data_IF_055334407944
#
_entry.id   IF_055334407944
#
_cell.length_a   1.000
_cell.length_b   1.000
_cell.length_c   1.000
_cell.angle_alpha   90.00
_cell.angle_beta   90.00
_cell.angle_gamma   90.00
#
_symmetry.space_group_name_H-M   'P 1'
#
loop_
_entity.id
_entity.type
_entity.pdbx_description
1 polymer ?
#
# COMPACT_ATOMS: atom_id res chain seq x y z
N UNK A 1 -72.79 -31.06 -1.27
CA UNK A 1 -71.94 -29.88 -0.51
C UNK A 1 -70.16 -30.73 -1.13
N UNK A 2 -69.81 -29.88 -1.75
CA UNK A 2 -68.71 -30.14 -2.52
C UNK A 2 -67.00 -30.24 -2.07
N UNK A 3 -66.28 -30.71 -1.20
CA UNK A 3 -65.12 -31.15 -0.88
C UNK A 3 -64.05 -30.62 -1.59
N UNK A 4 -63.52 -29.41 -1.25
CA UNK A 4 -62.61 -28.46 -2.56
C UNK A 4 -61.27 -29.57 -1.85
N UNK A 5 -60.79 -30.38 -2.77
CA UNK A 5 -59.23 -31.05 -2.96
C UNK A 5 -58.30 -29.70 -3.23
N UNK A 6 -57.80 -29.06 -2.23
CA UNK A 6 -56.32 -28.11 -2.19
C UNK A 6 -55.02 -29.17 -2.92
N UNK A 7 -55.18 -29.19 -3.88
CA UNK A 7 -53.77 -29.65 -4.72
C UNK A 7 -52.58 -28.91 -4.89
N UNK A 8 -51.73 -28.71 -3.62
CA UNK A 8 -50.35 -28.06 -4.04
C UNK A 8 -49.35 -29.01 -4.45
N UNK A 9 -49.10 -28.52 -6.39
CA UNK A 9 -48.00 -29.59 -6.81
C UNK A 9 -46.57 -28.71 -7.05
N UNK A 10 -46.17 -29.03 -6.10
CA UNK A 10 -44.69 -28.70 -5.85
C UNK A 10 -43.91 -29.80 -4.81
N UNK A 11 -43.28 -30.72 -5.10
CA UNK A 11 -42.52 -31.86 -3.78
C UNK A 11 -41.28 -30.31 -3.62
N UNK A 12 -41.79 -29.05 -2.65
CA UNK A 12 -40.49 -28.93 -2.03
C UNK A 12 -39.42 -29.78 -1.25
N UNK A 13 -38.62 -29.85 -1.85
CA UNK A 13 -38.02 -30.46 -0.57
C UNK A 13 -36.77 -29.27 0.19
N UNK A 14 -37.20 -29.99 1.73
CA UNK A 14 -37.15 -29.45 2.40
C UNK A 14 -35.52 -29.02 3.02
N UNK A 15 -34.81 -29.58 2.10
CA UNK A 15 -33.05 -29.30 2.40
C UNK A 15 -33.10 -28.04 1.35
N UNK A 16 -33.64 -27.37 0.09
CA UNK A 16 -33.15 -26.22 -0.20
C UNK A 16 -33.97 -25.09 0.55
N UNK A 17 -35.18 -25.20 0.84
CA UNK A 17 -35.80 -23.94 1.93
C UNK A 17 -34.69 -23.81 3.28
N UNK A 18 -34.15 -24.91 4.02
CA UNK A 18 -33.39 -24.17 4.72
C UNK A 18 -31.47 -23.84 4.03
N UNK A 19 -31.34 -24.17 3.46
CA UNK A 19 -30.17 -23.15 2.98
C UNK A 19 -30.00 -22.11 2.10
N UNK A 20 -31.60 -21.84 1.31
CA UNK A 20 -31.86 -20.76 1.45
C UNK A 20 -32.32 -19.36 2.41
N UNK A 21 -32.70 -19.83 3.67
CA UNK A 21 -32.99 -19.25 5.10
C UNK A 21 -31.39 -18.81 5.77
N UNK A 22 -30.75 -19.84 5.34
CA UNK A 22 -29.20 -19.58 6.49
C UNK A 22 -28.44 -18.62 5.40
N UNK A 23 -28.41 -18.58 4.02
CA UNK A 23 -27.68 -17.86 2.81
C UNK A 23 -28.50 -16.61 3.28
N UNK A 24 -29.41 -16.21 3.21
CA UNK A 24 -29.77 -15.08 3.27
C UNK A 24 -29.82 -14.33 4.75
N UNK A 25 -29.74 -15.43 5.49
CA UNK A 25 -29.42 -14.58 6.50
C UNK A 25 -27.83 -14.46 7.18
N UNK A 26 -26.64 -15.42 6.50
CA UNK A 26 -25.52 -14.91 6.47
C UNK A 26 -25.69 -14.01 5.60
N UNK A 27 -25.64 -13.64 4.49
CA UNK A 27 -25.46 -12.75 3.34
C UNK A 27 -26.25 -11.25 4.15
N UNK A 28 -27.07 -10.80 4.62
CA UNK A 28 -27.71 -9.77 5.40
C UNK A 28 -26.53 -9.69 6.37
N UNK A 29 -25.98 -10.54 7.72
CA UNK A 29 -25.15 -9.75 8.25
C UNK A 29 -23.45 -9.48 7.36
N UNK A 30 -23.34 -10.15 6.32
CA UNK A 30 -22.00 -10.04 5.91
C UNK A 30 -22.55 -8.26 4.98
N UNK A 31 -23.46 -8.28 4.75
CA UNK A 31 -23.88 -6.67 3.81
C UNK A 31 -23.63 -5.40 4.71
N UNK A 32 -24.58 -6.13 5.96
CA UNK A 32 -24.16 -5.04 7.43
C UNK A 32 -22.86 -4.81 8.08
N UNK A 33 -22.29 -5.79 8.10
CA UNK A 33 -21.03 -6.01 7.79
C UNK A 33 -19.67 -5.44 7.42
N UNK A 34 -20.24 -5.22 6.17
CA UNK A 34 -19.46 -4.69 4.62
C UNK A 34 -19.70 -3.39 5.09
N UNK A 35 -20.72 -2.73 5.16
CA UNK A 35 -21.36 -1.35 5.42
C UNK A 35 -20.93 -0.58 6.48
N UNK A 36 -20.82 -1.18 7.78
CA UNK A 36 -20.68 -0.39 8.91
C UNK A 36 -19.03 -0.38 8.21
N UNK A 37 -17.84 -1.67 7.49
CA UNK A 37 -16.68 -1.58 7.70
C UNK A 37 -16.43 -0.33 6.50
N UNK A 38 -17.28 -0.02 5.81
CA UNK A 38 -16.65 1.12 4.92
C UNK A 38 -17.43 2.51 5.93
N UNK A 39 -18.05 2.51 6.56
CA UNK A 39 -18.64 3.45 7.35
C UNK A 39 -17.66 3.35 8.57
N UNK A 40 -16.95 3.00 8.83
CA UNK A 40 -15.37 3.11 9.29
C UNK A 40 -13.82 3.22 9.00
N UNK A 41 -14.01 3.20 7.60
CA UNK A 41 -13.25 3.66 6.90
C UNK A 41 -12.37 2.71 6.71
N UNK A 42 -12.66 1.10 6.39
CA UNK A 42 -11.76 0.06 6.73
C UNK A 42 -11.49 -0.34 5.21
N UNK A 43 -11.61 0.45 3.85
CA UNK A 43 -11.94 0.31 2.96
C UNK A 43 -11.31 1.73 2.07
N UNK A 44 -10.63 3.00 3.01
CA UNK A 44 -10.12 3.66 2.79
C UNK A 44 -8.80 3.43 2.46
N UNK A 45 -7.62 3.89 1.48
CA UNK A 45 -6.84 3.78 1.10
C UNK A 45 -5.23 4.15 2.43
N UNK A 46 -4.86 3.03 2.09
CA UNK A 46 -3.61 2.56 3.04
C UNK A 46 -4.06 1.72 4.74
N UNK A 47 -5.07 1.86 5.18
CA UNK A 47 -5.09 1.04 6.06
C UNK A 47 -4.86 -0.63 6.10
N UNK A 48 -5.24 -0.93 5.47
CA UNK A 48 -4.95 -2.73 4.93
C UNK A 48 -3.24 -3.08 4.57
N UNK A 49 -2.94 -2.21 3.76
CA UNK A 49 -1.56 -2.21 3.25
C UNK A 49 -0.36 -1.45 3.81
N UNK A 50 -0.95 -0.74 4.84
CA UNK A 50 1.06 0.04 5.07
C UNK A 50 1.45 -0.58 5.91
N UNK A 51 3.49 -0.19 5.65
CA UNK A 51 3.88 -1.32 6.16
C UNK A 51 4.98 0.25 6.52
N UNK A 52 5.81 0.15 7.22
CA UNK A 52 6.99 1.18 8.04
C UNK A 52 8.16 -0.08 8.20
N UNK A 53 9.05 -0.24 7.27
CA UNK A 53 10.21 -0.60 7.63
C UNK A 53 11.26 0.35 7.94
N UNK A 54 12.07 -0.25 8.82
CA UNK A 54 13.26 0.29 9.33
C UNK A 54 14.72 0.03 9.01
N UNK A 55 15.44 0.34 8.78
CA UNK A 55 17.34 0.14 8.31
C UNK A 55 17.71 -0.25 9.65
N UNK A 56 18.77 -1.28 9.86
CA UNK A 56 19.15 -2.16 11.10
C UNK A 56 20.08 -0.84 11.99
N UNK A 57 20.28 0.26 11.41
CA UNK A 57 21.36 1.19 12.38
C UNK A 57 19.74 2.22 13.08
N UNK A 58 18.59 1.72 12.28
CA UNK A 58 17.47 2.97 12.58
C UNK A 58 17.19 4.65 12.16
N UNK A 59 18.16 4.58 11.24
CA UNK A 59 18.77 5.71 10.55
C UNK A 59 17.73 6.87 9.71
N UNK A 60 17.34 5.31 8.76
CA UNK A 60 16.12 5.21 7.35
C UNK A 60 15.19 4.74 7.99
N UNK A 61 13.70 5.33 7.65
CA UNK A 61 12.41 4.41 8.10
C UNK A 61 11.83 4.99 6.46
N UNK A 62 10.88 3.65 5.85
CA UNK A 62 10.02 4.01 4.61
C UNK A 62 8.71 3.15 5.23
N UNK A 63 7.72 4.33 4.63
CA UNK A 63 6.54 4.08 4.82
C UNK A 63 5.58 4.11 3.60
N UNK A 64 5.10 2.69 3.43
CA UNK A 64 4.89 2.10 1.77
C UNK A 64 3.80 1.37 2.21
N UNK A 65 2.73 1.00 1.14
CA UNK A 65 2.05 0.12 0.99
C UNK A 65 2.49 -1.14 0.38
N UNK A 66 2.24 -2.41 1.14
CA UNK A 66 2.54 -3.64 1.01
C UNK A 66 1.90 -3.95 -0.50
N UNK A 67 0.78 -3.95 -1.13
CA UNK A 67 -0.07 -4.32 -2.29
C UNK A 67 0.04 -2.88 -3.10
N UNK A 68 0.23 -2.96 -4.21
CA UNK A 68 -0.37 -1.61 -5.29
C UNK A 68 -1.06 -1.95 -6.43
N UNK A 69 -1.84 -1.68 -7.02
CA UNK A 69 -2.42 -1.24 -8.19
C UNK A 69 -1.33 -1.65 -9.20
N UNK A 70 -1.80 -1.89 -10.05
CA UNK A 70 -1.30 -1.56 -11.42
C UNK A 70 -1.46 0.10 -12.44
N UNK A 71 -1.01 1.00 -12.57
CA UNK A 71 -1.13 2.51 -12.77
C UNK A 71 -2.05 3.06 -12.08
N UNK A 72 -2.18 2.55 -10.75
CA UNK A 72 -2.55 3.58 -9.47
C UNK A 72 -1.83 4.28 -8.78
N UNK A 73 -2.24 5.79 -7.90
CA UNK A 73 -1.58 6.25 -7.48
C UNK A 73 -0.82 5.70 -6.22
N UNK A 74 0.24 5.91 -5.84
CA UNK A 74 0.58 5.45 -4.63
C UNK A 74 1.41 6.39 -3.85
N UNK A 75 1.41 6.27 -2.13
CA UNK A 75 2.50 7.45 -1.65
C UNK A 75 3.64 6.24 -1.09
N UNK A 76 4.65 7.20 -1.35
CA UNK A 76 6.08 6.58 -0.22
C UNK A 76 6.57 7.49 0.30
N UNK A 77 7.04 7.11 1.69
CA UNK A 77 7.77 8.67 2.58
C UNK A 77 8.74 7.93 2.69
N UNK A 78 9.62 8.37 2.76
CA UNK A 78 11.28 8.43 3.56
C UNK A 78 11.72 9.21 4.26
N UNK A 79 12.14 8.42 5.41
CA UNK A 79 12.38 9.76 6.79
C UNK A 79 13.96 9.47 7.15
N UNK A 80 14.23 9.81 7.15
CA UNK A 80 15.48 9.77 7.41
C UNK A 80 15.76 10.28 8.85
N UNK A 81 16.36 9.70 9.70
CA UNK A 81 16.20 10.47 11.51
C UNK A 81 17.41 11.20 11.60
N UNK A 82 17.65 11.76 13.38
CA UNK A 82 18.40 12.68 13.77
C UNK A 82 19.95 12.29 13.47
N UNK A 83 20.94 13.51 12.43
CA UNK A 83 22.27 13.16 12.41
C UNK A 83 23.22 14.02 12.75
N UNK A 84 24.22 13.90 12.44
CA UNK A 84 25.61 14.69 12.61
C UNK A 84 25.40 15.73 11.57
N UNK A 85 24.94 15.12 10.37
CA UNK A 85 25.36 15.33 8.76
C UNK A 85 24.26 16.73 8.39
N UNK A 86 24.85 17.65 8.02
CA UNK A 86 24.19 18.87 7.42
C UNK A 86 23.66 18.61 5.81
N UNK A 87 24.17 17.97 5.50
CA UNK A 87 23.13 17.16 4.15
C UNK A 87 22.69 15.51 4.07
N UNK A 88 21.87 15.26 3.17
CA UNK A 88 21.32 14.05 3.47
C UNK A 88 21.19 13.43 1.64
N UNK A 89 21.38 12.50 1.93
CA UNK A 89 21.75 11.74 0.41
C UNK A 89 20.88 10.28 0.28
N UNK A 90 19.04 10.73 -0.27
CA UNK A 90 18.63 9.37 -0.40
C UNK A 90 18.90 8.54 -1.73
N UNK A 91 19.50 7.38 -1.83
CA UNK A 91 19.63 7.04 -3.20
C UNK A 91 18.63 5.49 -3.33
N UNK A 92 17.67 5.72 -4.70
CA UNK A 92 16.29 4.91 -4.94
C UNK A 92 16.91 4.22 -6.37
N UNK A 93 17.18 2.45 -5.71
CA UNK A 93 17.69 1.24 -6.65
C UNK A 93 17.00 0.41 -6.80
N UNK A 94 17.74 -1.05 -6.81
CA UNK A 94 16.89 -2.11 -7.19
C UNK A 94 15.74 -1.85 -8.46
N UNK A 95 14.70 -2.48 -8.29
CA UNK A 95 13.74 -1.81 -9.89
C UNK A 95 13.10 -0.96 -9.25
N UNK A 96 12.89 0.00 -8.71
CA UNK A 96 12.29 1.62 -8.39
C UNK A 96 12.54 2.35 -9.72
N UNK A 97 13.43 2.57 -10.47
CA UNK A 97 13.17 3.10 -12.17
C UNK A 97 12.67 2.65 -13.10
N UNK A 98 12.30 1.14 -12.41
CA UNK A 98 12.25 0.06 -14.11
C UNK A 98 10.49 -0.26 -13.82
N UNK A 99 10.41 0.33 -12.11
CA UNK A 99 8.43 -0.85 -11.85
C UNK A 99 8.04 0.69 -11.32
N UNK A 100 8.28 2.00 -10.97
CA UNK A 100 7.73 2.92 -10.59
C UNK A 100 7.91 4.12 -11.81
N UNK A 101 7.05 5.02 -12.44
CA UNK A 101 7.17 6.17 -12.28
C UNK A 101 6.94 6.89 -11.12
N UNK A 102 7.98 8.31 -10.86
CA UNK A 102 7.82 9.28 -9.84
C UNK A 102 7.18 10.43 -10.64
N UNK A 103 5.86 10.58 -9.59
CA UNK A 103 4.97 11.70 -9.80
C UNK A 103 5.37 13.08 -9.58
N UNK A 104 5.55 12.96 -8.06
CA UNK A 104 5.61 14.21 -7.41
C UNK A 104 6.64 13.93 -6.25
N UNK A 105 7.44 14.64 -5.89
CA UNK A 105 8.41 14.41 -4.96
C UNK A 105 8.71 15.97 -4.26
N UNK A 106 8.85 15.30 -2.86
CA UNK A 106 8.73 16.75 -2.21
C UNK A 106 9.18 16.54 -0.34
N UNK A 107 10.56 17.55 -0.27
CA UNK A 107 10.52 18.77 -0.91
C UNK A 107 11.54 18.34 -1.82
N UNK A 108 11.81 19.44 -3.10
CA UNK A 108 12.49 19.20 -4.52
C UNK A 108 13.92 19.03 -4.06
N UNK A 109 15.17 18.36 -4.54
CA UNK A 109 16.05 18.20 -3.70
C UNK A 109 17.02 19.63 -4.60
N UNK A 110 18.44 19.74 -3.57
CA UNK A 110 18.93 19.98 -4.38
C UNK A 110 19.90 20.06 -5.51
N UNK A 111 20.22 18.62 -5.25
CA UNK A 111 20.80 17.91 -6.71
C UNK A 111 20.23 16.42 -6.65
N UNK A 112 19.81 16.04 -8.13
CA UNK A 112 19.31 15.16 -8.84
C UNK A 112 19.88 14.24 -9.45
N UNK A 113 20.42 13.08 -9.18
CA UNK A 113 21.34 12.54 -10.94
C UNK A 113 21.33 10.94 -10.43
N UNK A 114 20.99 10.33 -11.82
CA UNK A 114 21.09 9.26 -11.93
C UNK A 114 22.61 8.66 -12.63
N UNK A 115 22.57 7.58 -11.50
CA UNK A 115 24.19 7.05 -11.53
C UNK A 115 24.47 5.40 -11.04
N UNK A 116 24.45 4.37 -12.45
CA UNK A 116 24.61 3.27 -12.08
C UNK A 116 22.92 2.21 -12.28
N UNK A 117 22.02 3.32 -12.83
CA UNK A 117 20.48 2.70 -12.59
C UNK A 117 19.67 2.97 -11.28
N UNK A 118 20.44 3.63 -10.43
CA UNK A 118 19.82 4.46 -9.30
C UNK A 118 19.67 5.59 -9.71
N UNK A 119 18.62 6.37 -8.71
CA UNK A 119 18.38 8.01 -8.31
C UNK A 119 18.74 8.46 -7.13
N UNK A 120 19.66 9.51 -7.53
CA UNK A 120 20.22 9.90 -6.37
C UNK A 120 19.79 11.07 -6.07
N UNK A 121 19.34 11.61 -4.81
CA UNK A 121 18.25 12.81 -4.80
C UNK A 121 19.60 13.13 -3.15
N UNK A 122 19.69 14.91 -3.31
CA UNK A 122 20.49 15.46 -2.57
C UNK A 122 19.66 16.82 -1.92
N UNK A 123 19.84 16.64 -0.42
CA UNK A 123 19.56 17.85 0.07
C UNK A 123 20.12 17.94 1.29
N UNK A 124 19.85 19.92 1.22
CA UNK A 124 20.49 20.61 2.75
C UNK A 124 19.41 19.88 3.92
N UNK A 125 20.39 19.90 4.97
CA UNK A 125 19.74 19.74 6.18
C UNK A 125 19.77 20.63 7.19
N UNK A 126 19.59 21.91 7.29
CA UNK A 126 19.71 23.23 7.74
C UNK A 126 19.68 22.40 9.64
N UNK A 127 18.52 21.88 9.75
CA UNK A 127 18.26 21.59 11.28
C UNK A 127 19.01 19.90 11.45
N UNK A 128 20.33 19.28 11.52
CA UNK A 128 20.39 17.77 11.69
C UNK A 128 20.03 17.13 12.68
N UNK A 129 19.44 17.72 13.72
CA UNK A 129 19.04 16.73 14.61
C UNK A 129 17.21 16.10 14.56
N UNK A 130 16.73 17.22 13.40
CA UNK A 130 14.93 16.59 13.19
C UNK A 130 15.26 15.38 12.21
N UNK A 131 14.00 15.14 12.15
CA UNK A 131 13.82 14.18 11.31
C UNK A 131 13.96 15.07 9.77
N UNK A 132 14.00 14.12 8.56
CA UNK A 132 13.90 14.67 7.44
C UNK A 132 13.36 13.88 6.71
N UNK A 133 12.04 13.77 6.05
CA UNK A 133 10.79 13.31 5.17
C UNK A 133 10.95 14.07 3.86
N UNK A 134 10.91 12.92 2.68
CA UNK A 134 10.49 13.00 1.65
C UNK A 134 9.79 12.43 1.77
N UNK A 135 8.43 13.03 0.57
CA UNK A 135 7.11 12.27 0.12
C UNK A 135 7.11 12.01 -1.34
N UNK A 136 6.99 11.22 -1.68
CA UNK A 136 7.10 11.00 -3.20
C UNK A 136 5.74 9.92 -3.47
N UNK A 137 5.01 10.56 -4.60
CA UNK A 137 4.20 10.45 -5.79
C UNK A 137 4.38 9.21 -6.44
N UNK A 138 4.12 8.03 -6.36
CA UNK A 138 4.39 7.13 -8.23
C UNK A 138 3.60 6.54 -8.33
N UNK A 139 3.56 5.76 -9.49
CA UNK A 139 2.66 4.89 -10.31
C UNK A 139 3.27 3.82 -10.78
N UNK A 140 3.06 2.76 -10.43
CA UNK A 140 3.24 1.80 -10.50
C UNK A 140 3.14 1.11 -12.41
N UNK A 141 4.18 0.78 -12.73
CA UNK A 141 4.48 0.55 -14.42
C UNK A 141 4.49 -1.07 -14.67
N UNK A 142 4.93 -1.63 -13.94
CA UNK A 142 4.73 -3.46 -14.27
C UNK A 142 3.87 -4.13 -13.22
N UNK A 143 3.46 -5.11 -13.61
CA UNK A 143 2.81 -6.21 -12.44
C UNK A 143 3.81 -6.94 -11.78
N UNK A 144 3.48 -7.40 -10.73
CA UNK A 144 4.11 -8.43 -9.94
C UNK A 144 5.33 -8.11 -8.29
N UNK A 145 5.78 -8.44 -8.27
CA UNK A 145 6.50 -8.25 -7.18
C UNK A 145 7.86 -7.80 -7.88
N UNK A 146 8.17 -6.29 -6.96
CA UNK A 146 9.14 -5.37 -6.78
C UNK A 146 10.25 -5.62 -5.94
N UNK A 147 11.49 -5.34 -5.62
CA UNK A 147 12.56 -5.48 -5.22
C UNK A 147 12.86 -3.62 -4.88
N UNK A 148 12.18 -2.90 -3.93
CA UNK A 148 13.10 -1.62 -3.53
C UNK A 148 14.37 -1.33 -2.68
N UNK A 149 15.65 -0.77 -3.56
CA UNK A 149 16.62 -0.60 -2.51
C UNK A 149 16.86 0.72 -2.14
N UNK A 150 16.44 1.16 -0.71
CA UNK A 150 16.76 2.58 -0.41
C UNK A 150 17.74 2.69 0.32
N UNK A 151 18.47 3.69 -0.06
CA UNK A 151 19.96 3.68 1.18
C UNK A 151 19.90 5.20 1.58
N UNK A 152 20.78 5.42 2.32
CA UNK A 152 20.55 7.12 2.80
C UNK A 152 22.39 7.19 3.56
N UNK A 153 22.89 8.28 2.86
CA UNK A 153 23.85 8.72 2.92
C UNK A 153 24.98 7.47 2.16
N UNK A 154 24.42 6.53 1.96
CA UNK A 154 25.28 5.50 0.83
C UNK A 154 25.97 3.88 1.62
N UNK A 155 25.87 4.80 3.37
CA UNK A 155 25.91 3.46 4.41
C UNK A 155 24.61 3.03 4.41
N UNK A 156 23.49 3.18 5.30
CA UNK A 156 22.59 2.75 5.48
C UNK A 156 21.95 2.37 4.59
N UNK A 157 21.62 1.02 4.52
CA UNK A 157 20.81 0.26 3.48
C UNK A 157 19.40 -0.08 3.85
N UNK A 158 18.59 -0.20 2.95
CA UNK A 158 17.27 -0.95 3.52
C UNK A 158 16.33 -1.09 2.06
N UNK A 159 16.17 -2.48 2.12
CA UNK A 159 15.62 -3.10 1.57
C UNK A 159 13.56 -3.48 1.39
N UNK A 160 13.15 -2.85 0.81
CA UNK A 160 11.40 -3.76 0.74
C UNK A 160 11.12 -3.92 -0.45
N UNK A 161 9.95 -5.13 -0.10
CA UNK A 161 9.47 -5.59 -1.48
C UNK A 161 7.67 -5.11 -1.45
N UNK A 162 7.41 -4.56 -2.62
CA UNK A 162 6.06 -4.36 -2.64
C UNK A 162 5.53 -5.69 -3.90
N UNK A 163 3.88 -5.42 -3.69
CA UNK A 163 3.78 -6.48 -4.71
C UNK A 163 2.39 -5.60 -5.33
N UNK A 164 2.55 -5.68 -6.88
CA UNK A 164 1.64 -4.59 -7.81
C UNK A 164 0.85 -5.54 -8.40
N UNK A 165 -0.96 -5.60 -8.37
CA UNK A 165 -0.99 -5.83 -8.54
C UNK A 165 -2.00 -5.82 -10.28
N UNK A 166 -2.21 -6.64 -11.26
CA UNK A 166 -2.68 -5.91 -12.49
C UNK A 166 -4.01 -5.53 -12.94
#
# INVERSE_FOLDING_TARGET
MEKKSHRYPVADSPFWLHVETKVQRIGSVILFAVVIAGLLGLFSQGWLSARSAHSIDGKLTVQYDRYARLQSDIDMQLTAHASNERRTVFILGGNFMQDFEIRTLQPQPEKMTSQNGELVLEYARPDPDQTFTVWLGLTPQTPGSSELRLSLNGTTQLAVKQFIWP
#
